data_IF_007455222406
#
_entry.id   IF_007455222406
#
_cell.length_a   1.000
_cell.length_b   1.000
_cell.length_c   1.000
_cell.angle_alpha   90.00
_cell.angle_beta   90.00
_cell.angle_gamma   90.00
#
_symmetry.space_group_name_H-M   'P 1'
#
loop_
_entity.id
_entity.type
_entity.pdbx_description
1 polymer ?
#
# COMPACT_ATOMS: atom_id res chain seq x y z
N UNK A 1 -19.79 -9.77 -9.45
CA UNK A 1 -19.05 -9.71 -11.29
C UNK A 1 -17.71 -9.61 -10.87
N UNK A 2 -17.40 -10.67 -11.84
CA UNK A 2 -15.84 -11.03 -11.59
C UNK A 2 -14.59 -10.27 -11.93
N UNK A 3 -14.72 -9.35 -12.14
CA UNK A 3 -14.18 -8.35 -12.88
C UNK A 3 -12.83 -8.23 -12.22
N UNK A 4 -12.47 -8.05 -11.02
CA UNK A 4 -11.52 -8.28 -9.96
C UNK A 4 -10.75 -8.85 -9.81
N UNK A 5 -11.34 -10.45 -9.87
CA UNK A 5 -10.26 -11.67 -9.80
C UNK A 5 -8.94 -11.72 -10.98
N UNK A 6 -9.10 -10.94 -11.96
CA UNK A 6 -7.78 -11.03 -13.25
C UNK A 6 -7.41 -9.51 -12.75
N UNK A 7 -7.08 -9.26 -11.90
CA UNK A 7 -6.04 -8.05 -11.25
C UNK A 7 -4.66 -8.28 -11.35
N UNK A 8 -3.87 -7.54 -11.58
CA UNK A 8 -2.53 -7.69 -11.78
C UNK A 8 -2.04 -7.27 -10.78
N UNK A 9 -1.17 -7.45 -9.73
CA UNK A 9 -0.14 -7.35 -8.40
C UNK A 9 1.11 -7.13 -8.98
N UNK A 10 2.09 -6.31 -8.67
CA UNK A 10 3.34 -6.17 -8.76
C UNK A 10 3.64 -5.88 -7.57
N UNK A 11 5.23 -6.26 -7.61
CA UNK A 11 5.93 -5.84 -6.61
C UNK A 11 7.23 -5.44 -7.18
N UNK A 12 7.37 -3.72 -6.89
CA UNK A 12 9.07 -3.11 -7.30
C UNK A 12 9.96 -3.25 -6.21
N UNK A 13 10.92 -3.77 -6.24
CA UNK A 13 12.12 -3.68 -5.36
C UNK A 13 13.24 -2.54 -6.07
N UNK A 14 13.57 -1.62 -4.84
CA UNK A 14 14.30 -0.13 -5.14
C UNK A 14 15.43 -0.86 -4.43
N UNK A 15 16.76 -0.41 -5.66
CA UNK A 15 17.98 -0.09 -5.59
C UNK A 15 18.55 1.52 -5.00
N UNK A 16 19.52 1.71 -4.25
CA UNK A 16 20.62 2.90 -4.27
C UNK A 16 21.72 2.54 -4.94
N UNK A 17 21.91 3.18 -5.39
CA UNK A 17 23.54 3.40 -6.54
C UNK A 17 24.67 2.79 -4.84
N UNK A 18 25.38 2.28 -5.12
CA UNK A 18 26.56 1.42 -3.90
C UNK A 18 25.64 0.61 -2.91
N UNK A 19 24.55 0.34 -3.28
CA UNK A 19 24.01 -0.54 -2.27
C UNK A 19 23.45 -1.84 -3.16
N UNK A 20 24.37 -3.27 -2.78
CA UNK A 20 23.76 -4.28 -3.31
C UNK A 20 22.68 -4.86 -3.19
N UNK A 21 21.99 -4.79 -2.34
CA UNK A 21 20.85 -5.39 -2.04
C UNK A 21 19.43 -4.11 -2.28
N UNK A 22 18.35 -5.11 -1.89
CA UNK A 22 17.01 -4.32 -2.91
C UNK A 22 16.86 -3.41 -1.13
N UNK A 23 16.54 -2.45 -1.12
CA UNK A 23 16.55 -1.68 -0.22
C UNK A 23 15.18 -1.23 0.30
N UNK A 24 14.15 -1.67 -0.34
CA UNK A 24 12.89 -0.64 -0.20
C UNK A 24 12.10 -1.50 -1.28
N UNK A 25 11.18 -2.43 -0.97
CA UNK A 25 10.26 -3.25 -1.77
C UNK A 25 8.31 -2.24 -1.81
N UNK A 26 7.89 -2.32 -2.95
CA UNK A 26 6.44 -1.61 -2.92
C UNK A 26 5.82 -2.54 -3.69
N UNK A 27 4.40 -2.89 -3.56
CA UNK A 27 3.31 -3.74 -3.60
C UNK A 27 2.22 -2.67 -4.31
N UNK A 28 2.04 -2.91 -5.85
CA UNK A 28 0.65 -2.13 -6.41
C UNK A 28 -0.06 -3.23 -6.66
N UNK A 29 -1.11 -3.16 -6.23
CA UNK A 29 -2.12 -4.30 -6.80
C UNK A 29 -3.79 -3.99 -6.96
N UNK A 30 -3.45 -3.03 -7.67
CA UNK A 30 -4.88 -2.48 -8.14
C UNK A 30 -5.99 -2.62 -8.02
N UNK A 31 -7.35 -3.78 -8.38
CA UNK A 31 -8.39 -3.93 -7.53
C UNK A 31 -8.60 -5.46 -7.54
N UNK A 32 -7.32 -5.82 -6.36
CA UNK A 32 -7.10 -7.37 -6.39
C UNK A 32 -7.66 -7.53 -5.38
N UNK A 33 -9.02 -8.44 -4.50
CA UNK A 33 -9.63 -8.94 -4.12
C UNK A 33 -9.11 -10.07 -3.36
N UNK A 34 -9.81 -10.08 -2.18
CA UNK A 34 -9.13 -11.52 -0.99
C UNK A 34 -8.80 -12.84 -2.10
N UNK A 35 -9.91 -12.96 -3.06
CA UNK A 35 -9.36 -14.51 -4.08
C UNK A 35 -8.23 -14.33 -4.64
N UNK A 36 -7.70 -13.12 -5.23
CA UNK A 36 -6.47 -12.76 -5.99
C UNK A 36 -5.17 -13.08 -4.98
N UNK A 37 -4.99 -12.53 -3.54
CA UNK A 37 -4.41 -12.21 -2.52
C UNK A 37 -4.56 -13.75 -2.20
N UNK A 38 -5.28 -14.92 -2.11
CA UNK A 38 -5.40 -16.02 -1.47
C UNK A 38 -4.40 -16.99 -2.34
N UNK A 39 -5.01 -17.01 -3.85
CA UNK A 39 -4.38 -17.36 -5.00
C UNK A 39 -2.31 -17.18 -5.17
N UNK A 40 -2.30 -16.12 -4.69
CA UNK A 40 -1.01 -15.22 -4.97
C UNK A 40 -0.15 -15.98 -3.37
N UNK A 41 -0.82 -16.37 -2.38
CA UNK A 41 -0.35 -16.98 -1.44
C UNK A 41 0.10 -18.21 -1.61
N UNK A 42 -0.83 -18.97 -2.07
CA UNK A 42 -0.92 -20.40 -2.14
C UNK A 42 0.31 -20.98 -3.38
N UNK A 43 -0.19 -20.22 -4.01
CA UNK A 43 0.43 -20.47 -5.79
C UNK A 43 2.08 -19.92 -5.76
N UNK A 44 2.60 -18.85 -5.18
CA UNK A 44 3.78 -18.32 -4.75
C UNK A 44 4.98 -18.85 -3.93
N UNK A 45 5.76 -19.70 -4.47
CA UNK A 45 6.67 -20.71 -3.79
C UNK A 45 7.90 -19.71 -3.48
N UNK A 46 8.09 -18.48 -4.22
CA UNK A 46 8.91 -17.41 -3.70
C UNK A 46 8.06 -16.40 -2.71
N UNK A 47 8.51 -16.69 -1.22
CA UNK A 47 7.41 -15.51 -0.30
C UNK A 47 8.22 -14.19 0.09
N UNK A 48 9.18 -13.98 -0.82
CA UNK A 48 10.42 -12.44 -0.82
C UNK A 48 9.27 -11.73 -1.81
N UNK A 49 8.72 -12.13 -2.65
CA UNK A 49 8.01 -11.47 -3.99
C UNK A 49 6.38 -11.16 -2.92
N UNK A 50 6.04 -11.54 -1.56
CA UNK A 50 5.11 -11.04 -0.62
C UNK A 50 5.34 -9.74 -0.11
N UNK A 51 6.64 -9.71 0.36
CA UNK A 51 7.41 -8.84 1.56
C UNK A 51 7.08 -7.75 1.13
N UNK A 52 6.57 -6.38 1.85
CA UNK A 52 7.09 -5.04 1.16
C UNK A 52 7.07 -4.00 2.54
N UNK A 53 7.40 -2.71 2.03
CA UNK A 53 7.82 -1.67 2.86
C UNK A 53 6.49 -0.61 2.65
N UNK A 54 6.08 -0.79 1.28
CA UNK A 54 4.98 0.19 0.70
C UNK A 54 3.98 -0.95 -0.06
N UNK A 55 2.80 -0.44 0.97
CA UNK A 55 1.39 -1.04 0.38
C UNK A 55 0.49 -0.21 -0.38
N UNK A 56 0.16 -0.37 -1.65
CA UNK A 56 -1.02 0.52 -2.25
C UNK A 56 -2.15 0.04 -1.97
N UNK A 57 -3.23 0.49 -0.83
CA UNK A 57 -4.24 -0.21 -0.66
C UNK A 57 -5.27 -0.85 -2.18
N UNK A 58 -5.19 -2.05 -2.10
CA UNK A 58 -6.51 -2.79 -2.74
C UNK A 58 -7.39 -1.86 -2.89
N UNK A 59 -8.01 -1.79 -4.35
CA UNK A 59 -9.71 -2.04 -4.82
C UNK A 59 -9.81 -0.10 -3.94
N UNK A 60 -8.74 0.65 -3.66
CA UNK A 60 -8.99 2.14 -3.06
C UNK A 60 -9.56 1.75 -2.22
N UNK A 61 -8.97 1.19 -0.79
CA UNK A 61 -8.88 1.18 0.34
C UNK A 61 -10.83 0.07 0.65
N UNK A 62 -10.85 -0.62 -0.04
CA UNK A 62 -12.05 -1.53 -0.50
C UNK A 62 -12.37 -2.32 1.00
N UNK A 63 -13.37 -3.43 1.73
CA UNK A 63 -13.13 -4.06 2.26
C UNK A 63 -13.01 -5.28 1.28
N UNK A 64 -13.48 -5.92 0.26
CA UNK A 64 -13.32 -6.58 -0.57
C UNK A 64 -12.12 -7.47 -0.59
N UNK A 65 -10.75 -6.85 0.31
CA UNK A 65 -9.28 -7.66 0.30
C UNK A 65 -9.57 -8.29 1.15
N UNK A 66 -10.46 -8.01 2.63
CA UNK A 66 -10.41 -8.48 3.47
C UNK A 66 -11.19 -9.81 3.14
N UNK A 67 -12.36 -9.57 2.70
CA UNK A 67 -13.06 -10.59 2.33
C UNK A 67 -14.39 -10.68 1.34
N UNK A 68 -15.65 -11.24 0.92
CA UNK A 68 -16.78 -10.67 0.34
C UNK A 68 -17.79 -10.52 1.17
N UNK A 69 -17.88 -10.89 2.26
CA UNK A 69 -18.97 -10.95 3.16
C UNK A 69 -19.59 -10.13 3.69
N UNK A 70 -21.09 -10.00 3.96
CA UNK A 70 -21.10 -8.30 4.81
C UNK A 70 -20.72 -8.27 6.02
N UNK A 71 -20.65 -9.45 6.60
CA UNK A 71 -19.71 -9.36 8.07
C UNK A 71 -18.60 -8.55 7.87
N UNK A 72 -18.54 -7.04 8.19
CA UNK A 72 -16.78 -6.78 8.01
C UNK A 72 -15.81 -7.17 9.20
N UNK A 73 -16.20 -8.07 10.37
CA UNK A 73 -15.39 -8.35 11.39
C UNK A 73 -14.35 -9.39 11.10
N UNK A 74 -14.78 -10.46 10.00
CA UNK A 74 -14.11 -11.55 9.50
C UNK A 74 -13.01 -11.24 8.59
N UNK A 75 -11.76 -11.55 8.45
CA UNK A 75 -10.85 -11.64 7.34
C UNK A 75 -10.52 -12.98 6.85
N UNK A 76 -10.01 -12.77 5.87
CA UNK A 76 -9.52 -13.80 5.36
C UNK A 76 -7.81 -14.47 5.57
N UNK A 77 -7.52 -15.22 6.03
CA UNK A 77 -5.98 -15.76 6.38
C UNK A 77 -5.14 -14.99 5.39
N UNK A 78 -5.27 -14.81 4.42
CA UNK A 78 -4.66 -14.61 3.04
C UNK A 78 -4.23 -12.53 3.00
N UNK A 79 -5.12 -12.22 3.37
CA UNK A 79 -5.27 -11.25 3.55
C UNK A 79 -4.51 -10.41 5.06
N UNK A 80 -5.06 -11.29 6.36
CA UNK A 80 -4.47 -11.35 7.32
C UNK A 80 -2.82 -11.90 7.30
N UNK A 81 -2.41 -12.48 6.98
CA UNK A 81 -0.85 -12.27 6.54
C UNK A 81 -0.33 -11.60 5.40
N UNK A 82 -0.65 -11.21 4.41
CA UNK A 82 -0.05 -9.95 3.67
C UNK A 82 -0.12 -9.02 4.78
N UNK A 83 -1.12 -8.85 5.10
CA UNK A 83 -0.28 -7.44 5.87
C UNK A 83 0.26 -7.61 7.35
N UNK A 84 0.35 -9.21 8.20
CA UNK A 84 1.50 -9.14 9.23
C UNK A 84 3.11 -9.67 9.02
N UNK A 85 2.69 -10.52 8.08
CA UNK A 85 3.96 -11.97 8.28
C UNK A 85 4.70 -11.12 7.06
N UNK A 86 4.16 -10.52 6.20
CA UNK A 86 4.85 -9.85 5.10
C UNK A 86 5.47 -8.66 4.70
N UNK A 87 4.83 -7.84 6.28
CA UNK A 87 5.68 -6.63 6.37
C UNK A 87 7.11 -5.99 6.61
N UNK A 88 7.74 -5.50 6.20
CA UNK A 88 9.08 -5.54 6.47
C UNK A 88 9.20 -4.15 7.26
N UNK A 89 9.78 -4.45 8.60
CA UNK A 89 10.50 -3.78 9.62
C UNK A 89 9.17 -3.10 10.41
N UNK A 90 8.97 -1.75 10.98
CA UNK A 90 8.53 -0.63 11.93
C UNK A 90 8.04 0.19 11.06
N UNK A 91 8.87 0.50 10.08
CA UNK A 91 8.71 1.45 9.20
C UNK A 91 7.90 1.29 7.82
N UNK A 92 6.65 0.55 7.59
CA UNK A 92 5.96 0.28 6.83
C UNK A 92 4.76 1.36 6.61
N UNK A 93 3.75 1.90 5.16
CA UNK A 93 3.30 2.24 4.86
C UNK A 93 2.50 1.70 4.01
N UNK A 94 1.02 2.16 4.08
CA UNK A 94 -0.04 1.90 3.43
C UNK A 94 -0.42 2.76 2.97
N UNK A 95 -1.07 3.08 1.48
CA UNK A 95 -1.58 4.33 0.88
C UNK A 95 -2.95 3.84 -0.05
N UNK A 96 -3.84 4.36 0.15
CA UNK A 96 -5.20 4.58 -0.40
C UNK A 96 -5.01 5.53 -1.51
N UNK A 97 -5.31 5.22 -2.77
CA UNK A 97 -5.23 5.98 -2.95
C UNK A 97 -6.90 5.65 -3.46
N UNK A 98 -7.92 6.91 -3.18
CA UNK A 98 -9.15 6.73 -2.85
C UNK A 98 -9.90 8.00 -2.53
N UNK A 99 -11.37 8.71 -2.90
CA UNK A 99 -11.85 9.99 -2.40
C UNK A 99 -11.59 9.48 -0.74
N UNK A 100 -11.94 11.10 0.14
CA UNK A 100 -12.28 11.15 1.13
C UNK A 100 -12.53 10.07 2.46
N UNK A 101 -11.67 9.25 2.79
CA UNK A 101 -12.72 8.30 3.83
C UNK A 101 -13.03 8.35 4.59
N UNK A 102 -14.89 8.20 4.52
CA UNK A 102 -15.96 8.79 5.64
C UNK A 102 -16.47 7.62 6.57
N UNK A 103 -16.79 7.88 7.42
CA UNK A 103 -17.63 7.09 8.67
C UNK A 103 -19.04 6.70 7.80
N UNK A 104 -19.19 5.46 6.86
CA UNK A 104 -20.37 5.88 6.47
C UNK A 104 -20.13 4.86 5.42
N UNK A 105 -21.23 4.27 4.47
CA UNK A 105 -21.88 2.90 3.80
C UNK A 105 -20.73 2.71 2.57
N UNK A 106 -20.06 3.83 2.48
CA UNK A 106 -19.40 3.68 1.15
C UNK A 106 -18.56 1.96 1.07
N UNK A 107 -18.17 1.88 -0.38
CA UNK A 107 -17.16 0.98 -0.33
C UNK A 107 -16.93 0.54 -1.84
N UNK A 108 -15.76 1.00 -2.30
CA UNK A 108 -15.27 1.94 -2.16
C UNK A 108 -15.28 3.19 -1.68
N UNK A 109 -14.08 4.04 -1.24
CA UNK A 109 -13.52 3.48 0.01
C UNK A 109 -14.36 2.97 0.98
N UNK A 110 -13.84 1.72 1.64
CA UNK A 110 -14.26 1.41 3.23
C UNK A 110 -13.82 2.10 4.82
N UNK A 111 -14.31 3.00 5.14
CA UNK A 111 -14.02 2.94 6.62
C UNK A 111 -13.64 2.00 7.62
N UNK A 112 -14.08 0.77 7.74
CA UNK A 112 -13.96 -0.30 8.47
C UNK A 112 -12.73 -0.59 7.38
N UNK A 113 -12.64 -0.84 6.41
CA UNK A 113 -10.91 -1.62 5.56
C UNK A 113 -10.37 -0.64 6.35
N UNK A 114 -10.24 0.90 6.34
CA UNK A 114 -8.97 1.94 6.81
C UNK A 114 -8.60 1.31 8.35
N UNK A 115 -9.67 1.25 9.23
CA UNK A 115 -9.68 0.88 10.24
C UNK A 115 -8.66 -0.17 10.70
N UNK A 116 -8.59 -1.56 9.73
CA UNK A 116 -8.09 -2.98 9.42
C UNK A 116 -6.79 -2.40 9.05
N UNK A 117 -6.45 -1.88 8.12
CA UNK A 117 -5.51 -1.61 7.72
C UNK A 117 -4.73 -0.79 8.88
N UNK A 118 -5.31 -0.33 9.29
CA UNK A 118 -4.30 0.47 10.51
C UNK A 118 -4.03 -0.22 11.52
N UNK A 119 -4.67 -0.72 12.32
CA UNK A 119 -5.14 -1.98 13.47
C UNK A 119 -3.32 -2.82 12.88
N UNK A 120 -2.83 -2.89 11.57
CA UNK A 120 -1.79 -4.15 11.29
C UNK A 120 -0.76 -3.28 11.07
N UNK A 121 -0.58 -2.17 10.83
CA UNK A 121 0.63 -1.04 11.24
C UNK A 121 0.84 -1.08 12.55
N UNK A 122 2.95 -1.10 12.82
CA UNK A 122 3.68 -0.33 13.40
C UNK A 122 3.07 0.63 14.34
N UNK A 123 2.87 1.42 13.38
CA UNK A 123 2.40 2.79 12.97
C UNK A 123 1.18 3.41 12.13
N UNK A 124 0.06 3.25 13.31
CA UNK A 124 -1.30 3.62 12.49
C UNK A 124 -1.14 5.36 11.48
N UNK A 125 0.16 5.76 12.24
CA UNK A 125 -0.07 6.85 10.99
C UNK A 125 0.41 6.82 9.70
N UNK A 126 1.41 5.74 9.61
CA UNK A 126 1.77 5.56 8.29
C UNK A 126 0.58 4.89 7.28
N UNK A 127 -0.58 5.14 7.46
CA UNK A 127 -1.78 5.10 6.52
C UNK A 127 -1.99 6.26 5.98
N UNK A 128 -1.92 6.57 5.00
CA UNK A 128 -2.50 7.71 4.14
C UNK A 128 -3.53 7.59 3.14
N UNK A 129 -4.27 8.18 2.95
CA UNK A 129 -5.05 8.41 2.01
C UNK A 129 -4.79 9.83 1.11
N UNK A 130 -4.89 9.33 -0.19
CA UNK A 130 -4.50 10.18 -0.99
C UNK A 130 -5.01 11.51 -1.05
N UNK A 131 -6.38 11.75 -0.96
CA UNK A 131 -7.38 12.29 -0.99
C UNK A 131 -7.44 13.83 0.14
N UNK A 132 -6.98 13.39 1.61
CA UNK A 132 -6.71 13.84 2.40
C UNK A 132 -4.92 14.73 2.53
N UNK A 133 -4.58 13.54 2.29
CA UNK A 133 -2.93 14.01 2.81
C UNK A 133 -2.62 15.04 1.69
N UNK A 134 -2.95 15.27 0.44
CA UNK A 134 -2.03 16.02 -0.63
C UNK A 134 -2.98 16.95 -0.97
N UNK A 135 -3.44 17.95 -0.57
CA UNK A 135 -4.35 19.27 -0.96
C UNK A 135 -3.50 20.68 -0.61
N UNK A 136 -3.54 21.51 -1.11
CA UNK A 136 -2.90 22.40 -1.23
C UNK A 136 -4.18 23.71 -1.01
N UNK A 137 -3.76 24.69 -0.39
CA UNK A 137 -4.98 25.76 0.21
C UNK A 137 -5.86 25.80 -0.57
N UNK A 138 -5.66 25.71 -2.07
CA UNK A 138 -6.88 25.93 -3.14
C UNK A 138 -7.70 24.43 -3.48
N UNK A 139 -7.60 22.98 -2.12
CA UNK A 139 -8.23 21.86 -2.47
C UNK A 139 -7.46 20.86 -3.78
N UNK A 140 -6.24 21.90 -4.79
CA UNK A 140 -5.74 20.89 -5.64
C UNK A 140 -4.67 19.78 -5.58
N UNK A 141 -5.39 18.57 -6.10
CA UNK A 141 -4.70 17.12 -5.51
C UNK A 141 -3.03 17.32 -5.63
N UNK A 142 -2.19 17.14 -4.91
CA UNK A 142 -0.90 17.35 -4.88
C UNK A 142 -0.17 15.60 -5.23
N UNK A 143 1.20 15.41 -5.86
CA UNK A 143 1.84 14.00 -5.85
C UNK A 143 1.93 13.86 -4.49
N UNK A 144 1.84 12.65 -3.66
CA UNK A 144 2.50 11.47 -3.03
C UNK A 144 4.03 11.22 -3.02
N UNK A 145 5.08 11.83 -2.29
CA UNK A 145 5.95 11.85 -2.83
C UNK A 145 6.70 11.24 -1.22
N UNK A 146 7.69 10.08 -1.57
CA UNK A 146 8.10 9.14 -0.84
C UNK A 146 9.91 9.27 -1.38
N UNK A 147 10.83 9.27 -0.15
CA UNK A 147 12.11 9.55 -0.17
C UNK A 147 12.70 8.15 0.07
N UNK A 148 13.08 7.03 -0.33
CA UNK A 148 14.08 5.76 0.10
C UNK A 148 15.20 6.74 0.57
N UNK A 149 15.42 6.42 2.18
CA UNK A 149 16.72 6.06 2.55
C UNK A 149 17.26 5.43 2.21
N UNK A 150 19.18 5.13 2.66
CA UNK A 150 19.63 3.92 2.07
C UNK A 150 19.56 2.35 3.23
N UNK A 151 18.67 2.60 4.09
CA UNK A 151 18.51 1.43 5.03
C UNK A 151 17.07 1.23 4.60
N UNK A 152 16.07 1.53 3.92
CA UNK A 152 15.12 1.22 2.91
C UNK A 152 13.91 2.08 4.06
N UNK A 153 14.59 3.06 4.55
CA UNK A 153 13.35 3.76 5.79
C UNK A 153 12.55 5.01 4.92
N UNK A 154 11.55 5.23 4.51
CA UNK A 154 10.59 5.50 4.18
C UNK A 154 10.59 6.88 4.73
N UNK A 155 10.08 8.38 3.98
CA UNK A 155 9.76 9.20 4.27
C UNK A 155 8.90 10.04 3.34
N UNK A 156 7.87 10.03 3.86
CA UNK A 156 7.06 10.86 3.25
C UNK A 156 7.31 12.53 2.69
N UNK A 157 7.80 13.21 1.92
CA UNK A 157 7.53 14.28 2.15
C UNK A 157 6.76 15.29 0.88
N UNK A 158 6.26 16.78 1.43
CA UNK A 158 5.41 17.24 0.82
C UNK A 158 6.36 18.12 -0.53
N UNK A 159 7.11 18.26 -0.52
CA UNK A 159 8.13 18.97 -1.62
C UNK A 159 9.11 18.10 -2.65
N UNK A 160 8.95 17.79 -4.05
CA UNK A 160 10.27 17.16 -4.60
C UNK A 160 10.72 18.18 -4.57
N UNK A 161 12.55 18.09 -4.16
CA UNK A 161 13.53 18.52 -4.36
C UNK A 161 13.90 18.92 -5.41
N UNK A 162 13.80 19.44 -6.41
CA UNK A 162 14.41 19.37 -7.96
C UNK A 162 15.54 19.00 -7.53
N UNK A 163 16.52 17.94 -7.56
CA UNK A 163 17.52 17.21 -7.88
C UNK A 163 18.33 18.28 -9.53
N UNK A 164 19.10 19.59 -8.97
CA UNK A 164 19.77 19.88 -10.02
C UNK A 164 20.12 18.09 -10.71
N UNK A 165 20.45 18.45 -11.99
CA UNK A 165 20.92 17.01 -13.21
C UNK A 165 22.14 17.58 -12.85
N UNK A 166 22.80 15.93 -12.11
CA UNK A 166 24.65 15.76 -11.96
C UNK A 166 24.67 16.47 -13.19
N UNK A 167 25.53 16.69 -13.35
CA UNK A 167 26.48 17.59 -14.32
C UNK A 167 27.60 16.42 -14.08
N UNK A 168 27.81 15.96 -15.32
CA UNK A 168 28.74 14.58 -15.49
C UNK A 168 30.04 15.79 -16.04
N UNK A 169 30.81 15.70 -15.44
CA UNK A 169 32.44 16.72 -15.96
C UNK A 169 32.54 15.15 -16.76
#
# INVERSE_FOLDING_TARGET
DDKNIISIVMQFGFKIEDVKDIVCKAIFAGDAEHPVWTHILENNTDKDRLKWNMLLAPHHCSWTFFNSTSNKDEIVEAANKILTDYQIGNNAHIIASSEEIKDNENDPPCYKAMKKYKSKLKNESNFFCTAITNKDEKSIPKPVVYVIGRFGKLLKTDTVKSSEPIRSE
#
